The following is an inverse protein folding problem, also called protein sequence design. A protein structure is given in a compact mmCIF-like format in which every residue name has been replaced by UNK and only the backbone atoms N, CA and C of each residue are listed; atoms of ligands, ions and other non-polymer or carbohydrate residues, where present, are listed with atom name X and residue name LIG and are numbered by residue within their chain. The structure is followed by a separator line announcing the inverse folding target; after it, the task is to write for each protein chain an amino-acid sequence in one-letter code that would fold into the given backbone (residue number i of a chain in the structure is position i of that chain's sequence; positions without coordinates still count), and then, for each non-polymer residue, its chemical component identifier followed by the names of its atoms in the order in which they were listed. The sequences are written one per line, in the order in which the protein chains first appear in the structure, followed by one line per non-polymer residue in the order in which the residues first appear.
data_IF_449985110169
#
_entry.id   IF_449985110169
#
_cell.length_a   1.000
_cell.length_b   1.000
_cell.length_c   1.000
_cell.angle_alpha   90.00
_cell.angle_beta   90.00
_cell.angle_gamma   90.00
#
_symmetry.space_group_name_H-M   'P 1'
#
loop_
_entity.id
_entity.type
_entity.pdbx_description
1 polymer ?
#
# COMPACT_ATOMS: atom_id res chain seq x y z
N UNK A 1 19.45 -16.41 -3.13
CA UNK A 1 18.40 -15.34 -3.91
C UNK A 1 18.38 -14.07 -2.87
N UNK A 2 18.88 -12.94 -3.51
CA UNK A 2 18.42 -11.47 -2.71
C UNK A 2 17.01 -10.91 -2.56
N UNK A 3 16.84 -11.19 -0.96
CA UNK A 3 15.23 -11.51 -0.68
C UNK A 3 14.77 -9.91 -0.64
N UNK A 4 14.07 -10.05 -1.44
CA UNK A 4 13.53 -8.19 -1.31
C UNK A 4 12.11 -8.97 -0.02
N UNK A 5 12.09 -7.97 0.49
CA UNK A 5 11.06 -8.12 1.74
C UNK A 5 9.96 -6.80 1.52
N UNK A 6 9.18 -7.35 1.30
CA UNK A 6 7.91 -6.63 1.84
C UNK A 6 6.72 -6.84 3.10
N UNK A 7 6.99 -5.84 3.62
CA UNK A 7 6.20 -5.19 4.76
C UNK A 7 5.21 -4.39 4.34
N UNK A 8 3.55 -4.65 5.24
CA UNK A 8 2.48 -4.09 5.47
C UNK A 8 3.32 -3.48 6.27
N UNK A 9 3.21 -2.05 6.38
CA UNK A 9 3.24 -1.10 7.67
C UNK A 9 2.19 -0.40 7.95
N UNK A 10 0.61 0.53 7.63
CA UNK A 10 -0.02 0.66 7.75
C UNK A 10 -1.15 0.80 6.88
N UNK A 11 -2.70 0.24 7.27
CA UNK A 11 -3.84 0.12 6.48
C UNK A 11 -4.47 1.45 7.07
N UNK A 12 -4.85 1.99 6.08
CA UNK A 12 -5.73 3.49 5.99
C UNK A 12 -7.34 3.07 4.96
N UNK A 13 -8.26 2.18 5.88
CA UNK A 13 -9.51 2.16 4.75
C UNK A 13 -10.75 3.45 5.29
N UNK A 14 -11.66 3.74 4.28
CA UNK A 14 -12.52 4.48 4.53
C UNK A 14 -13.60 4.35 5.19
N UNK A 15 -14.35 4.50 6.08
CA UNK A 15 -15.56 4.17 6.65
C UNK A 15 -16.33 3.84 5.86
N UNK A 16 -16.98 4.18 4.92
CA UNK A 16 -17.57 3.01 3.75
C UNK A 16 -16.75 1.77 3.26
N UNK A 17 -16.45 1.64 4.17
CA UNK A 17 -15.44 0.23 3.56
C UNK A 17 -15.12 0.40 1.61
N UNK A 18 -15.25 1.76 0.75
CA UNK A 18 -14.83 1.94 -0.38
C UNK A 18 -13.90 1.31 -0.84
N UNK A 19 -12.73 2.05 -0.08
CA UNK A 19 -11.33 2.21 -0.46
C UNK A 19 -10.39 1.79 0.96
N UNK A 20 -9.44 1.22 1.01
CA UNK A 20 -8.06 1.39 1.38
C UNK A 20 -6.93 1.10 0.72
N UNK A 21 -6.19 2.21 1.13
CA UNK A 21 -4.74 2.97 1.00
C UNK A 21 -3.89 1.86 1.92
N UNK A 22 -2.92 1.09 1.04
CA UNK A 22 -2.00 -0.28 1.80
C UNK A 22 -0.65 0.57 1.35
N UNK A 23 0.18 1.23 2.91
CA UNK A 23 1.37 1.95 2.91
C UNK A 23 2.34 0.28 3.22
N UNK A 24 3.01 0.16 1.82
CA UNK A 24 4.09 -0.53 1.86
C UNK A 24 5.53 -0.20 2.40
N UNK A 25 6.17 -1.00 3.13
CA UNK A 25 7.64 -1.10 3.43
C UNK A 25 8.24 -2.20 2.38
N UNK A 26 8.96 -1.77 1.62
CA UNK A 26 10.05 -2.69 0.62
C UNK A 26 11.31 -2.58 0.92
N UNK A 27 11.89 -3.47 1.25
CA UNK A 27 13.78 -3.73 1.24
C UNK A 27 14.33 -4.32 0.38
N UNK A 28 15.61 -4.35 -0.22
CA UNK A 28 16.10 -3.01 -0.52
C UNK A 28 14.98 -1.94 -1.08
N UNK A 29 15.70 -0.93 -0.73
CA UNK A 29 14.59 0.53 -1.40
C UNK A 29 14.78 0.98 -3.19
N UNK A 30 15.76 0.44 -3.23
CA UNK A 30 16.27 0.63 -4.63
C UNK A 30 15.05 0.02 -5.60
N UNK A 31 14.62 -1.04 -4.80
CA UNK A 31 13.76 -1.93 -5.77
C UNK A 31 11.96 -2.09 -5.37
N UNK A 32 11.96 -0.95 -4.87
CA UNK A 32 10.57 -0.21 -4.48
C UNK A 32 9.65 -0.04 -5.61
N UNK A 33 9.71 0.86 -6.03
CA UNK A 33 9.60 1.61 -7.59
C UNK A 33 8.49 0.40 -8.58
N UNK A 34 10.32 -0.52 -9.01
CA UNK A 34 9.53 -1.63 -9.83
C UNK A 34 8.31 -2.83 -8.85
N UNK A 35 8.48 -2.26 -7.95
CA UNK A 35 7.83 -3.71 -7.44
C UNK A 35 6.20 -3.04 -7.08
N UNK A 36 6.33 -1.80 -6.68
CA UNK A 36 5.11 -1.28 -6.50
C UNK A 36 4.17 -1.30 -7.75
N UNK A 37 5.05 -0.91 -8.94
CA UNK A 37 3.83 -0.98 -10.55
C UNK A 37 4.02 -2.57 -10.16
N UNK A 38 4.80 -3.73 -10.07
CA UNK A 38 3.84 -5.08 -10.25
C UNK A 38 2.90 -5.67 -9.13
N UNK A 39 2.83 -4.85 -8.30
CA UNK A 39 1.77 -5.26 -6.78
C UNK A 39 0.14 -4.01 -7.83
N UNK A 40 0.65 -3.20 -8.19
CA UNK A 40 -0.40 -2.61 -9.32
C UNK A 40 -1.04 -3.31 -9.78
N UNK A 41 -0.68 -3.70 -10.74
CA UNK A 41 -0.76 -4.68 -12.04
C UNK A 41 -1.50 -5.76 -11.53
N UNK A 42 -1.20 -6.17 -10.18
CA UNK A 42 -2.12 -7.97 -9.47
C UNK A 42 -3.02 -7.40 -8.48
N UNK A 43 -3.27 -5.93 -8.38
CA UNK A 43 -4.47 -5.60 -7.45
C UNK A 43 -5.43 -5.92 -7.33
N UNK A 44 -6.25 -6.36 -9.20
CA UNK A 44 -7.20 -7.29 -9.13
C UNK A 44 -7.02 -8.69 -8.42
N UNK A 45 -6.01 -9.14 -8.96
CA UNK A 45 -5.83 -10.41 -8.26
C UNK A 45 -5.47 -10.36 -6.58
N UNK A 46 -5.05 -9.94 -6.25
CA UNK A 46 -4.58 -9.80 -4.46
C UNK A 46 -5.98 -9.34 -4.11
N UNK A 47 -7.15 -8.43 -4.37
CA UNK A 47 -8.61 -8.10 -4.29
C UNK A 47 -9.33 -9.16 -4.30
N UNK A 48 -9.27 -10.27 -5.61
CA UNK A 48 -10.15 -11.43 -5.24
C UNK A 48 -9.42 -12.65 -4.35
N UNK A 49 -8.76 -12.35 -3.82
CA UNK A 49 -8.01 -13.26 -3.40
C UNK A 49 -8.06 -12.94 -1.74
N UNK A 50 -8.15 -11.86 -1.16
CA UNK A 50 -8.17 -11.25 -0.01
C UNK A 50 -10.14 -11.22 0.06
N UNK A 51 -11.05 -10.94 -1.05
CA UNK A 51 -12.41 -11.11 -1.14
C UNK A 51 -12.21 -12.97 -0.72
N UNK A 52 -12.27 -13.76 -1.60
CA UNK A 52 -12.27 -15.37 -1.00
C UNK A 52 -12.62 -15.60 0.11
N UNK A 53 -11.39 -14.79 0.74
CA UNK A 53 -11.02 -14.96 2.45
C UNK A 53 -11.65 -14.30 3.49
N UNK A 54 -12.15 -13.02 3.73
CA UNK A 54 -13.23 -12.42 4.17
C UNK A 54 -14.84 -12.50 3.70
N UNK A 55 -15.16 -13.08 2.17
CA UNK A 55 -16.30 -12.66 2.33
C UNK A 55 -17.67 -12.96 3.27
N UNK A 56 -17.21 -13.88 4.17
CA UNK A 56 -18.36 -14.00 4.98
C UNK A 56 -18.04 -13.04 6.14
N UNK A 57 -16.95 -12.03 6.40
CA UNK A 57 -17.38 -11.05 7.29
C UNK A 57 -17.53 -9.98 6.60
N UNK A 58 -17.24 -9.59 5.75
CA UNK A 58 -17.49 -8.13 4.98
C UNK A 58 -18.91 -8.32 4.45
N UNK A 59 -19.85 -6.79 3.98
CA UNK A 59 -20.71 -6.87 3.38
C UNK A 59 -19.69 -6.49 2.19
N UNK A 60 -18.34 -5.85 1.84
CA UNK A 60 -17.94 -4.99 0.75
C UNK A 60 -16.61 -5.42 0.60
N UNK A 61 -16.00 -5.31 -0.01
CA UNK A 61 -14.17 -5.41 -0.31
C UNK A 61 -14.12 -4.32 -0.93
N UNK A 62 -13.07 -3.62 0.09
CA UNK A 62 -12.56 -2.15 -0.58
C UNK A 62 -11.79 -2.27 -1.63
N UNK A 63 -11.76 -0.67 -2.34
CA UNK A 63 -10.93 -1.07 -3.34
C UNK A 63 -9.52 -0.91 -2.81
N UNK A 64 -8.40 -1.64 -3.35
CA UNK A 64 -7.41 -2.04 -2.72
C UNK A 64 -6.34 -0.67 -3.62
N UNK A 65 -5.33 0.11 -3.17
CA UNK A 65 -4.67 1.52 -3.46
C UNK A 65 -3.32 1.20 -2.75
N UNK A 66 -1.86 0.57 -3.44
CA UNK A 66 -1.18 0.62 -2.67
C UNK A 66 0.24 1.50 -2.83
N UNK A 67 0.84 2.14 -1.96
CA UNK A 67 1.82 3.28 -1.72
C UNK A 67 2.80 2.46 -1.03
N UNK A 68 3.85 3.36 -1.18
CA UNK A 68 5.15 3.35 -0.89
C UNK A 68 5.15 3.93 0.04
N UNK A 69 5.68 3.43 2.11
CA UNK A 69 5.78 4.38 2.87
C UNK A 69 6.97 5.18 2.84
N UNK A 70 6.95 6.31 2.31
CA UNK A 70 7.73 7.02 1.78
C UNK A 70 7.63 8.18 2.91
N UNK A 71 7.19 8.02 4.07
CA UNK A 71 6.42 9.05 5.14
C UNK A 71 7.48 9.96 5.97
N UNK A 72 8.68 9.76 5.36
CA UNK A 72 10.23 10.12 5.86
C UNK A 72 9.85 11.51 4.63
N UNK A 73 10.17 11.11 3.85
CA UNK A 73 10.24 12.20 2.86
C UNK A 73 9.28 12.52 2.38
N UNK A 74 8.17 12.63 2.86
CA UNK A 74 6.82 13.23 2.65
C UNK A 74 7.14 14.68 3.62
N UNK A 75 6.98 14.22 5.15
CA UNK A 75 7.71 15.02 6.18
C UNK A 75 8.65 16.68 5.71
N UNK A 76 10.19 15.52 5.23
CA UNK A 76 10.55 16.44 4.80
C UNK A 76 10.55 17.20 3.68
N UNK A 77 9.45 17.29 2.79
CA UNK A 77 9.09 18.11 1.72
C UNK A 77 7.83 19.41 2.12
N UNK A 78 7.24 18.84 3.34
CA UNK A 78 6.37 20.10 4.40
C UNK A 78 7.25 20.46 4.81
N UNK A 79 8.57 20.47 5.33
CA UNK A 79 9.08 21.15 6.44
C UNK A 79 9.93 21.92 5.45
N UNK A 80 10.56 21.78 3.91
CA UNK A 80 10.84 22.28 3.02
C UNK A 80 9.86 23.94 2.92
N UNK A 81 8.77 23.81 2.60
CA UNK A 81 7.60 24.21 1.82
C UNK A 81 7.08 25.41 3.10
N UNK A 82 7.57 24.80 4.34
CA UNK A 82 6.81 25.40 5.37
C UNK A 82 8.12 26.76 5.68
N UNK A 83 8.91 26.44 5.16
CA UNK A 83 10.25 27.17 5.94
C UNK A 83 10.60 28.41 4.88
N UNK A 84 8.97 28.76 4.18
CA UNK A 84 9.39 29.71 3.44
C UNK A 84 7.94 30.92 3.70
#
# INVERSE_FOLDING_TARGET
MSGTLVSVSVVRVSPDLGIARVYLSIFPSEKAPELLEAIKANTKAIRFDLGQRVHLQLRKIPELTFYIDDSLDYIEKIDNLLKK
#
